data_IF_744120381072
#
_entry.id   IF_744120381072
#
_cell.length_a   1.000
_cell.length_b   1.000
_cell.length_c   1.000
_cell.angle_alpha   90.00
_cell.angle_beta   90.00
_cell.angle_gamma   90.00
#
_symmetry.space_group_name_H-M   'P 1'
#
loop_
_entity.id
_entity.type
_entity.pdbx_description
1 polymer ?
#
# COMPACT_ATOMS: atom_id res chain seq x y z
N UNK A 1 -10.54 -24.45 33.18
CA UNK A 1 -9.67 -23.48 32.55
C UNK A 1 -9.30 -23.79 30.98
N UNK A 2 -9.69 -22.27 30.66
CA UNK A 2 -8.84 -22.27 29.20
C UNK A 2 -7.54 -22.06 29.39
N UNK A 3 -6.89 -22.69 28.68
CA UNK A 3 -5.76 -22.33 28.18
C UNK A 3 -4.80 -21.55 27.69
N UNK A 4 -3.99 -20.63 28.37
CA UNK A 4 -3.82 -19.57 27.77
C UNK A 4 -3.63 -19.38 26.45
N UNK A 5 -3.87 -19.04 25.47
CA UNK A 5 -3.87 -19.07 23.96
C UNK A 5 -2.25 -18.24 23.45
N UNK A 6 -1.94 -19.54 23.28
CA UNK A 6 0.06 -19.03 23.06
C UNK A 6 0.17 -18.31 22.41
N UNK A 7 0.01 -17.00 21.98
CA UNK A 7 0.08 -16.19 21.07
C UNK A 7 1.65 -15.56 21.10
N UNK A 8 1.79 -15.83 19.49
CA UNK A 8 3.55 -15.49 18.97
C UNK A 8 2.85 -13.70 18.51
N UNK A 9 3.88 -13.15 18.47
CA UNK A 9 3.84 -11.86 18.22
C UNK A 9 4.38 -11.10 17.81
N UNK A 10 5.14 -10.25 16.87
CA UNK A 10 6.21 -9.11 16.36
C UNK A 10 5.12 -7.99 16.15
N UNK A 11 5.85 -6.55 16.72
CA UNK A 11 4.70 -5.73 17.04
C UNK A 11 5.90 -4.66 16.43
N UNK A 12 5.36 -3.94 15.92
CA UNK A 12 5.87 -2.56 15.41
C UNK A 12 7.44 -2.37 14.77
N UNK A 13 7.98 -4.15 13.86
CA UNK A 13 8.80 -4.16 13.50
C UNK A 13 9.08 -3.37 12.26
N UNK A 14 10.43 -2.61 12.52
CA UNK A 14 11.14 -2.26 11.15
C UNK A 14 10.77 -2.67 10.22
N UNK A 15 10.26 -2.61 9.01
CA UNK A 15 10.61 -3.21 7.36
C UNK A 15 11.01 -2.85 6.39
N UNK A 16 11.57 -3.61 5.27
CA UNK A 16 11.74 -2.38 3.89
C UNK A 16 11.34 -3.92 3.29
N UNK A 17 10.05 -3.23 2.15
CA UNK A 17 10.05 -4.35 1.52
C UNK A 17 10.18 -3.62 -0.41
N UNK A 18 10.45 -4.93 -1.14
CA UNK A 18 11.03 -4.82 -2.65
C UNK A 18 9.83 -5.72 -3.49
N UNK A 19 9.30 -5.78 -4.15
CA UNK A 19 8.43 -6.04 -5.51
C UNK A 19 8.83 -5.20 -6.57
N UNK A 20 8.38 -6.19 -7.45
CA UNK A 20 7.92 -6.31 -8.80
C UNK A 20 6.50 -5.51 -9.06
N UNK A 21 6.72 -4.37 -9.83
CA UNK A 21 5.54 -3.92 -10.26
C UNK A 21 5.03 -3.84 -11.33
N UNK A 22 3.53 -4.71 -11.10
CA UNK A 22 2.57 -5.12 -12.54
C UNK A 22 2.44 -4.52 -13.99
N UNK A 23 3.08 -3.29 -13.42
CA UNK A 23 2.42 -1.92 -14.36
C UNK A 23 3.69 -1.98 -15.38
N UNK A 24 5.12 -1.24 -15.25
CA UNK A 24 5.99 -1.23 -15.19
C UNK A 24 7.16 -2.46 -15.27
N UNK A 25 7.00 -3.38 -14.58
CA UNK A 25 7.85 -4.52 -14.21
C UNK A 25 9.36 -3.81 -13.65
N UNK A 26 9.28 -2.97 -13.16
CA UNK A 26 10.04 -2.42 -12.19
C UNK A 26 10.17 -2.46 -10.76
N UNK A 27 11.76 -2.85 -9.97
CA UNK A 27 11.43 -3.17 -8.61
C UNK A 27 11.46 -2.09 -7.93
N UNK A 28 10.12 -1.87 -7.23
CA UNK A 28 9.78 -0.51 -6.25
C UNK A 28 10.44 -0.77 -4.79
N UNK A 29 10.86 -0.63 -4.11
CA UNK A 29 10.89 -0.41 -2.60
C UNK A 29 10.08 0.41 -1.96
N UNK A 30 10.14 -0.10 -0.48
CA UNK A 30 9.13 0.81 0.89
C UNK A 30 9.95 0.87 2.09
N UNK A 31 10.05 1.64 2.53
CA UNK A 31 10.72 1.95 4.19
C UNK A 31 12.42 2.28 3.97
N UNK A 32 12.73 2.87 2.75
CA UNK A 32 13.92 3.37 2.67
C UNK A 32 14.28 4.43 3.18
N UNK A 33 12.84 5.29 3.12
CA UNK A 33 13.07 6.22 4.33
C UNK A 33 12.01 7.16 4.89
N UNK A 34 10.51 6.21 5.12
CA UNK A 34 9.72 6.83 5.34
C UNK A 34 9.50 4.91 6.83
N UNK A 35 9.50 5.47 8.05
CA UNK A 35 9.17 3.82 8.40
C UNK A 35 7.61 3.32 8.50
N UNK A 36 8.15 2.53 7.40
CA UNK A 36 7.47 1.05 7.64
C UNK A 36 7.34 0.03 8.36
N UNK A 37 6.45 -0.50 9.04
CA UNK A 37 6.82 -1.53 9.88
C UNK A 37 6.01 -2.82 9.48
N UNK A 38 5.80 -3.98 10.32
CA UNK A 38 5.00 -5.23 10.08
C UNK A 38 4.74 -5.42 11.84
N UNK A 39 3.25 -5.19 12.06
CA UNK A 39 2.60 -6.36 12.97
C UNK A 39 2.26 -7.62 12.82
N UNK A 40 2.42 -8.56 13.24
CA UNK A 40 2.49 -10.26 12.89
C UNK A 40 2.08 -10.47 14.05
N UNK A 41 0.66 -12.10 13.89
CA UNK A 41 0.61 -12.56 15.37
C UNK A 41 0.07 -13.84 14.93
N UNK A 42 0.22 -14.56 15.47
CA UNK A 42 -0.18 -16.09 15.16
C UNK A 42 -0.16 -16.84 16.93
N UNK A 43 -1.84 -17.20 16.78
CA UNK A 43 -2.56 -17.75 17.65
C UNK A 43 -2.80 -19.40 17.63
N UNK A 44 -1.54 -19.95 17.85
CA UNK A 44 -1.36 -21.54 17.46
C UNK A 44 -2.48 -22.39 17.60
N UNK A 45 -3.25 -22.26 19.18
CA UNK A 45 -4.46 -23.00 19.17
C UNK A 45 -5.69 -23.22 18.18
N UNK A 46 -5.50 -21.69 17.68
CA UNK A 46 -6.50 -21.41 16.79
C UNK A 46 -6.50 -21.51 15.37
N UNK A 47 -4.82 -21.63 15.25
CA UNK A 47 -4.43 -21.26 13.70
C UNK A 47 -5.04 -20.28 13.20
N UNK A 48 -5.06 -19.10 13.51
CA UNK A 48 -5.45 -18.16 13.61
C UNK A 48 -3.90 -16.86 13.28
N UNK A 49 -4.14 -15.88 11.98
CA UNK A 49 -3.06 -15.25 12.17
C UNK A 49 -3.61 -13.71 11.53
N UNK A 50 -2.46 -12.75 12.04
CA UNK A 50 -2.90 -11.43 11.10
C UNK A 50 -1.54 -10.79 10.89
N UNK A 51 -1.38 -10.52 9.32
CA UNK A 51 -0.23 -9.63 9.03
C UNK A 51 -0.66 -8.86 8.67
N UNK A 52 -0.09 -7.36 9.18
CA UNK A 52 -0.13 -5.80 9.20
C UNK A 52 0.85 -4.89 8.93
N UNK A 53 1.07 -4.31 7.73
CA UNK A 53 2.40 -3.57 7.18
C UNK A 53 1.17 -2.20 7.74
N UNK A 54 1.94 -1.20 8.44
CA UNK A 54 1.55 0.06 9.00
C UNK A 54 2.79 1.33 8.35
N UNK A 55 2.56 2.05 7.29
CA UNK A 55 3.14 2.94 6.66
C UNK A 55 2.48 4.30 6.83
N UNK A 56 3.07 5.39 8.04
CA UNK A 56 2.97 6.58 7.90
C UNK A 56 3.04 7.80 7.14
N UNK A 57 2.05 8.19 6.32
CA UNK A 57 1.99 9.52 5.17
C UNK A 57 1.72 10.43 5.46
N UNK A 58 2.08 11.93 5.16
CA UNK A 58 1.77 12.97 5.27
C UNK A 58 0.52 13.55 4.74
N UNK A 59 -0.23 13.95 5.31
CA UNK A 59 -1.55 14.68 4.38
C UNK A 59 -1.72 15.86 4.78
N UNK A 60 -2.02 16.78 3.90
CA UNK A 60 -2.71 18.39 4.06
C UNK A 60 -3.97 17.71 4.79
N UNK A 61 -3.40 19.18 5.59
CA UNK A 61 -5.40 19.41 6.69
C UNK A 61 -4.82 18.31 7.46
N UNK A 62 -3.75 17.59 8.80
CA UNK A 62 -3.46 16.72 9.15
C UNK A 62 -1.73 16.90 9.69
N UNK A 63 -2.09 17.24 11.05
CA UNK A 63 -0.82 17.73 11.82
C UNK A 63 0.26 16.27 12.28
N UNK A 64 -0.59 15.59 12.23
CA UNK A 64 0.40 14.36 12.35
C UNK A 64 0.58 13.34 10.84
N UNK A 65 1.69 13.01 10.41
CA UNK A 65 1.37 11.47 10.06
C UNK A 65 0.66 10.35 10.18
N UNK A 66 -0.68 10.17 9.36
CA UNK A 66 -1.47 9.34 9.07
C UNK A 66 -0.60 7.79 8.33
N UNK A 67 -1.63 7.07 9.27
CA UNK A 67 -0.88 5.51 9.24
C UNK A 67 -1.62 5.02 8.26
N UNK A 68 -1.72 4.20 7.06
CA UNK A 68 -2.14 3.40 6.37
C UNK A 68 -1.67 2.31 6.66
N UNK A 69 -2.43 1.37 6.33
CA UNK A 69 -2.16 -0.06 7.05
C UNK A 69 -2.43 -0.89 5.44
N UNK A 70 -1.49 -1.84 5.20
CA UNK A 70 -1.53 -2.70 4.19
C UNK A 70 -2.23 -3.97 5.04
N UNK A 71 -2.83 -4.86 5.07
CA UNK A 71 -3.53 -6.02 5.40
C UNK A 71 -3.55 -7.12 4.59
N UNK A 72 -2.78 -8.26 4.96
CA UNK A 72 -2.20 -9.49 4.19
C UNK A 72 -3.24 -10.73 4.35
N UNK A 73 -4.37 -11.12 4.29
CA UNK A 73 -4.93 -12.32 5.38
C UNK A 73 -4.08 -13.03 4.82
N UNK A 74 -4.18 -14.15 5.86
CA UNK A 74 -3.40 -15.97 5.90
C UNK A 74 -4.01 -16.32 4.52
N UNK A 75 -5.03 -16.37 4.56
CA UNK A 75 -5.96 -16.64 3.24
C UNK A 75 -5.69 -16.60 1.88
N UNK A 76 -4.62 -15.32 1.74
CA UNK A 76 -4.33 -15.07 0.70
C UNK A 76 -3.48 -15.44 0.19
N UNK A 77 -2.45 -15.70 1.32
CA UNK A 77 -0.95 -16.84 0.60
C UNK A 77 -0.83 -18.00 -0.06
N UNK A 78 -0.47 -17.85 -1.12
CA UNK A 78 -0.14 -18.70 -2.08
C UNK A 78 1.29 -19.59 -1.08
N UNK A 79 2.31 -18.95 -1.01
CA UNK A 79 3.25 -19.19 -0.22
C UNK A 79 3.91 -17.99 0.60
N UNK A 80 4.38 -18.69 1.64
CA UNK A 80 5.57 -17.56 2.72
C UNK A 80 6.59 -18.63 3.09
N UNK A 81 7.53 -17.67 2.56
CA UNK A 81 8.96 -18.65 2.93
C UNK A 81 10.10 -17.70 3.74
N UNK A 82 10.52 -18.09 4.82
CA UNK A 82 11.36 -17.37 5.64
C UNK A 82 12.62 -17.78 5.23
N UNK A 83 13.79 -17.09 4.87
CA UNK A 83 14.90 -17.15 4.94
C UNK A 83 15.91 -16.01 5.63
N UNK A 84 16.87 -16.78 6.55
CA UNK A 84 17.14 -16.37 7.60
C UNK A 84 18.89 -16.53 7.28
N UNK A 85 19.01 -16.72 5.73
CA UNK A 85 20.49 -16.52 5.82
C UNK A 85 21.04 -15.37 4.33
N UNK A 86 22.47 -14.75 5.46
CA UNK A 86 22.79 -13.49 4.97
C UNK A 86 22.78 -13.24 4.06
N UNK A 87 22.92 -13.98 2.81
CA UNK A 87 22.81 -13.63 1.52
C UNK A 87 21.52 -13.47 1.23
N UNK A 88 20.43 -13.46 1.79
CA UNK A 88 18.84 -13.86 1.54
C UNK A 88 18.50 -12.09 1.27
N UNK A 89 18.99 -11.42 1.72
CA UNK A 89 19.35 -9.84 1.70
C UNK A 89 20.25 -9.08 1.35
N UNK A 90 19.86 -8.07 0.24
CA UNK A 90 20.70 -7.27 -0.42
C UNK A 90 21.63 -6.49 0.42
N UNK A 91 22.98 -5.79 0.45
CA UNK A 91 23.67 -5.13 0.47
C UNK A 91 23.18 -3.45 0.61
N UNK A 92 22.22 -2.97 -0.35
CA UNK A 92 21.20 -1.69 -0.25
C UNK A 92 20.53 -1.84 0.67
N UNK A 93 19.57 -2.81 1.13
CA UNK A 93 18.62 -3.28 1.75
C UNK A 93 19.41 -3.05 3.39
N UNK A 94 20.32 -4.16 3.71
CA UNK A 94 21.35 -4.17 5.02
C UNK A 94 21.80 -2.52 5.35
N UNK A 95 22.15 -2.15 4.73
CA UNK A 95 22.55 -0.36 4.75
C UNK A 95 21.40 1.25 5.52
N UNK A 96 20.81 0.41 4.46
CA UNK A 96 19.53 0.81 4.95
C UNK A 96 18.80 0.79 6.72
N UNK A 97 18.83 -0.60 6.99
CA UNK A 97 18.68 -0.73 8.39
C UNK A 97 19.46 -0.48 8.90
N UNK A 98 21.24 -0.02 8.67
CA UNK A 98 22.05 0.16 9.87
C UNK A 98 22.36 1.93 9.94
N UNK A 99 21.81 2.20 8.82
CA UNK A 99 21.96 4.24 8.68
C UNK A 99 20.36 4.23 9.52
N UNK A 100 19.32 3.84 9.75
CA UNK A 100 18.53 4.16 10.43
C UNK A 100 18.48 3.91 11.95
N UNK A 101 19.69 3.10 11.92
CA UNK A 101 19.54 1.79 13.84
C UNK A 101 19.35 1.11 14.05
N UNK A 102 18.18 0.78 13.17
CA UNK A 102 17.28 -0.67 13.55
C UNK A 102 17.97 -1.96 13.61
N UNK A 103 19.37 -1.84 12.78
CA UNK A 103 20.22 -2.80 13.02
C UNK A 103 21.73 -2.55 13.40
N UNK A 104 22.37 -2.67 14.60
CA UNK A 104 23.81 -2.87 15.07
C UNK A 104 24.59 -3.69 14.03
N UNK A 105 24.55 -5.12 13.94
CA UNK A 105 24.83 -5.79 12.59
C UNK A 105 23.69 -6.22 11.47
N UNK A 106 24.71 -6.35 10.49
CA UNK A 106 24.42 -6.66 9.20
C UNK A 106 23.70 -7.70 8.93
N UNK A 107 24.08 -8.85 10.24
CA UNK A 107 23.69 -10.56 9.87
C UNK A 107 22.36 -10.67 10.40
N UNK A 108 21.49 -9.38 10.97
CA UNK A 108 20.79 -10.18 12.05
C UNK A 108 19.20 -9.71 11.22
N UNK A 109 18.98 -9.87 9.32
CA UNK A 109 18.05 -9.62 9.28
C UNK A 109 17.48 -10.94 8.69
N UNK A 110 16.18 -10.99 8.02
CA UNK A 110 15.41 -12.41 7.06
C UNK A 110 14.79 -11.90 6.52
N UNK A 111 14.49 -12.19 5.40
CA UNK A 111 13.80 -12.79 3.79
C UNK A 111 12.73 -13.18 4.26
N UNK A 112 11.33 -12.11 3.90
CA UNK A 112 9.98 -13.09 4.00
C UNK A 112 9.50 -12.99 2.43
N UNK A 113 9.92 -14.23 1.98
CA UNK A 113 9.53 -14.13 0.79
C UNK A 113 7.70 -14.23 0.45
N UNK A 114 6.77 -13.57 0.15
CA UNK A 114 5.45 -13.73 0.07
C UNK A 114 4.99 -13.95 -1.51
N UNK A 115 4.08 -14.74 -1.86
CA UNK A 115 3.28 -15.17 -2.93
C UNK A 115 1.78 -15.22 -2.47
N UNK A 116 0.93 -14.35 -3.49
CA UNK A 116 -0.23 -14.52 -2.58
C UNK A 116 -0.90 -14.67 -4.20
N UNK A 117 -2.35 -15.38 -3.99
CA UNK A 117 -3.87 -16.10 -5.12
C UNK A 117 -3.82 -14.58 -5.28
N UNK A 118 -4.21 -13.33 -4.67
CA UNK A 118 -5.05 -12.19 -4.51
C UNK A 118 -3.91 -11.36 -3.75
N UNK A 119 -4.28 -10.17 -4.40
CA UNK A 119 -3.80 -8.65 -3.86
C UNK A 119 -3.99 -8.26 -2.22
N UNK A 120 -3.32 -7.54 -1.48
CA UNK A 120 -3.91 -7.14 -0.40
C UNK A 120 -4.73 -6.25 -0.17
N UNK A 121 -5.19 -5.56 0.31
CA UNK A 121 -5.88 -4.75 0.43
C UNK A 121 -5.24 -3.16 1.59
N UNK A 122 -5.13 -2.27 0.83
CA UNK A 122 -4.61 -0.95 1.42
C UNK A 122 -6.19 -0.74 1.94
N UNK A 123 -5.90 0.32 3.57
CA UNK A 123 -6.68 0.65 4.23
C UNK A 123 -6.17 1.72 4.88
N UNK A 124 -7.20 3.02 4.39
CA UNK A 124 -6.81 4.42 4.48
C UNK A 124 -7.89 5.19 5.87
N UNK A 125 -7.71 6.38 6.25
CA UNK A 125 -8.51 6.98 7.12
C UNK A 125 -9.86 7.11 6.17
N UNK A 126 -10.75 7.72 6.78
CA UNK A 126 -12.13 8.32 5.78
C UNK A 126 -11.74 9.37 5.07
N UNK A 127 -12.06 10.19 3.82
CA UNK A 127 -11.57 10.91 3.41
C UNK A 127 -12.21 12.09 3.87
N UNK A 128 -12.58 12.42 5.09
CA UNK A 128 -12.94 13.51 5.30
C UNK A 128 -11.77 14.05 6.27
N UNK A 129 -10.76 15.42 6.13
CA UNK A 129 -10.78 15.82 5.19
C UNK A 129 -9.88 14.84 4.09
N UNK A 130 -10.07 15.75 2.88
CA UNK A 130 -9.72 14.84 1.69
C UNK A 130 -8.00 14.12 1.69
N UNK A 131 -7.64 13.27 1.07
CA UNK A 131 -6.78 11.85 1.50
C UNK A 131 -5.37 12.53 0.54
N UNK A 132 -5.11 14.19 0.81
CA UNK A 132 -4.51 14.87 -0.30
C UNK A 132 -2.48 14.70 0.54
N UNK A 133 -1.62 14.24 -0.61
CA UNK A 133 -0.77 13.93 0.09
C UNK A 133 0.40 15.26 0.41
N UNK A 134 1.05 15.84 1.25
CA UNK A 134 1.36 17.07 1.80
C UNK A 134 2.65 17.80 0.71
N UNK A 135 2.99 16.51 0.56
CA UNK A 135 4.02 16.49 -0.23
C UNK A 135 4.46 15.77 -1.29
N UNK A 136 5.85 16.26 -2.65
CA UNK A 136 5.95 14.94 -3.29
C UNK A 136 6.64 13.71 -2.97
N UNK A 137 7.07 13.68 -1.59
CA UNK A 137 7.92 12.49 -0.69
C UNK A 137 6.47 11.38 -1.08
N UNK A 138 5.38 12.24 0.08
CA UNK A 138 4.21 11.93 0.54
C UNK A 138 3.58 11.13 -0.47
N UNK A 139 3.20 11.85 -1.57
CA UNK A 139 2.65 11.58 -2.97
C UNK A 139 3.66 10.17 -3.08
N UNK A 140 4.77 9.93 -3.29
CA UNK A 140 5.57 9.20 -3.81
C UNK A 140 5.17 7.72 -3.22
N UNK A 141 5.31 7.86 -1.42
CA UNK A 141 4.98 6.86 -0.78
C UNK A 141 3.95 6.40 -0.79
N UNK A 142 2.93 7.06 -1.26
CA UNK A 142 1.71 6.55 -1.27
C UNK A 142 0.97 6.01 -2.85
N UNK A 143 1.57 6.28 -3.67
CA UNK A 143 1.77 5.43 -5.01
C UNK A 143 2.91 4.44 -4.94
N UNK A 144 3.92 4.09 -3.89
CA UNK A 144 4.16 2.89 -3.50
C UNK A 144 3.29 1.97 -3.34
N UNK A 145 2.54 2.09 -2.05
CA UNK A 145 1.81 1.82 -1.18
C UNK A 145 0.27 1.29 -1.92
N UNK A 146 -0.03 1.62 -2.53
CA UNK A 146 -1.02 1.41 -4.13
C UNK A 146 -0.32 0.39 -5.44
N UNK A 147 0.72 0.52 -5.02
CA UNK A 147 1.37 -0.72 -5.94
C UNK A 147 1.66 -1.51 -5.04
N UNK A 148 2.46 -1.21 -4.56
CA UNK A 148 2.38 -2.59 -3.45
C UNK A 148 1.11 -3.22 -3.01
N UNK A 149 0.10 -3.23 -2.83
CA UNK A 149 -1.47 -3.61 -2.79
C UNK A 149 -1.61 -4.48 -3.91
N UNK A 150 -1.01 -3.50 -4.83
CA UNK A 150 -1.60 -4.72 -6.09
C UNK A 150 -0.60 -5.90 -6.89
N UNK A 151 0.55 -5.96 -5.77
CA UNK A 151 1.57 -6.92 -6.10
C UNK A 151 1.04 -7.88 -5.38
N UNK A 152 1.27 -9.10 -5.84
CA UNK A 152 0.73 -10.62 -5.56
C UNK A 152 2.35 -11.25 -5.35
N UNK A 153 3.52 -10.61 -5.45
CA UNK A 153 4.74 -11.26 -5.18
C UNK A 153 5.69 -9.99 -4.34
N UNK A 154 6.32 -10.18 -3.44
CA UNK A 154 7.12 -9.26 -2.92
C UNK A 154 8.44 -9.83 -1.58
N UNK A 155 9.43 -9.23 -1.27
CA UNK A 155 10.00 -9.99 -0.19
C UNK A 155 9.88 -8.55 0.54
N UNK A 156 9.48 -9.06 2.40
CA UNK A 156 9.65 -8.28 3.80
C UNK A 156 10.97 -8.52 4.10
N UNK A 157 11.98 -7.45 4.12
CA UNK A 157 12.95 -7.50 5.06
C UNK A 157 12.86 -7.01 6.22
N UNK A 158 12.98 -7.86 7.55
CA UNK A 158 12.96 -7.38 8.64
C UNK A 158 14.07 -7.85 9.77
N UNK A 159 14.54 -7.12 10.89
CA UNK A 159 15.54 -7.86 11.92
C UNK A 159 15.06 -9.07 12.38
N UNK A 160 16.01 -9.75 12.74
CA UNK A 160 16.49 -11.31 13.15
C UNK A 160 16.36 -11.11 15.16
N UNK A 161 15.15 -10.97 15.56
CA UNK A 161 15.22 -11.06 16.65
C UNK A 161 15.13 -12.49 17.17
N UNK A 162 14.82 -12.97 18.87
CA UNK A 162 15.01 -13.90 19.17
C UNK A 162 13.06 -14.66 18.93
N UNK A 163 12.38 -13.77 18.97
CA UNK A 163 11.53 -13.93 19.06
C UNK A 163 10.37 -13.95 17.59
N UNK A 164 11.03 -13.30 16.67
CA UNK A 164 10.68 -13.37 14.86
C UNK A 164 10.59 -14.42 13.82
N UNK A 165 11.87 -15.45 13.92
CA UNK A 165 11.78 -16.39 12.51
C UNK A 165 10.81 -17.59 13.17
N UNK A 166 10.57 -18.34 14.67
CA UNK A 166 10.33 -19.03 14.69
C UNK A 166 8.68 -18.75 14.62
N UNK A 167 7.67 -17.88 15.23
CA UNK A 167 6.79 -17.67 14.81
C UNK A 167 6.02 -17.63 13.17
N UNK A 168 6.89 -16.88 12.90
CA UNK A 168 7.09 -17.07 10.99
C UNK A 168 7.53 -18.33 10.58
N UNK A 169 7.97 -18.98 10.59
CA UNK A 169 8.45 -20.35 9.60
C UNK A 169 7.04 -21.82 10.64
N UNK A 170 6.90 -20.91 11.28
CA UNK A 170 5.35 -21.77 12.31
C UNK A 170 4.00 -21.34 10.91
N UNK A 171 4.35 -20.26 10.81
CA UNK A 171 3.00 -19.40 9.89
C UNK A 171 3.21 -20.21 8.73
N UNK A 172 4.50 -20.41 8.17
CA UNK A 172 4.61 -20.57 7.11
C UNK A 172 4.56 -21.56 6.73
N UNK A 173 4.15 -22.85 7.36
CA UNK A 173 4.31 -24.50 7.78
C UNK A 173 2.71 -24.50 7.57
N UNK A 174 1.94 -23.50 8.24
CA UNK A 174 0.46 -23.42 8.33
C UNK A 174 -0.30 -23.11 7.03
N UNK A 175 0.85 -22.09 6.63
CA UNK A 175 0.17 -21.64 5.11
C UNK A 175 0.21 -22.85 4.34
N UNK A 176 1.15 -23.18 4.17
CA UNK A 176 1.40 -24.43 3.10
C UNK A 176 0.77 -25.52 3.49
N UNK A 177 -0.02 -25.58 4.81
CA UNK A 177 -0.59 -26.66 4.79
C UNK A 177 -2.20 -26.02 4.45
N UNK A 178 -2.52 -25.12 4.28
CA UNK A 178 -3.52 -24.27 3.72
C UNK A 178 -5.23 -24.23 5.42
N UNK A 179 -3.86 -24.46 6.53
CA UNK A 179 -4.71 -24.39 7.70
C UNK A 179 -4.97 -22.83 8.82
N UNK A 180 -4.28 -21.86 8.21
CA UNK A 180 -4.09 -20.74 8.92
C UNK A 180 -5.23 -19.91 8.01
N UNK A 181 -5.96 -19.14 9.12
CA UNK A 181 -7.39 -18.23 8.77
C UNK A 181 -6.74 -17.07 9.56
N UNK A 182 -7.15 -15.86 9.27
CA UNK A 182 -7.67 -14.34 9.50
C UNK A 182 -8.15 -14.46 11.28
N UNK A 183 -7.26 -14.01 11.94
CA UNK A 183 -7.80 -13.18 13.72
C UNK A 183 -8.81 -12.07 13.04
N UNK A 184 -9.97 -12.64 13.59
CA UNK A 184 -11.21 -11.97 12.97
C UNK A 184 -10.88 -10.38 13.69
N UNK A 185 -10.83 -10.35 15.38
CA UNK A 185 -10.34 -9.08 15.54
C UNK A 185 -9.44 -8.04 15.24
N UNK A 186 -8.13 -8.59 14.69
CA UNK A 186 -7.39 -8.01 14.03
C UNK A 186 -7.33 -6.86 13.15
N UNK A 187 -8.03 -7.54 12.06
CA UNK A 187 -8.51 -7.04 10.71
C UNK A 187 -9.96 -5.60 10.61
N UNK A 188 -10.25 -5.20 12.28
CA UNK A 188 -11.68 -4.77 12.45
C UNK A 188 -11.68 -3.02 11.61
N UNK A 189 -12.17 -3.09 10.89
CA UNK A 189 -11.80 -1.42 10.76
C UNK A 189 -12.35 -0.39 11.51
N UNK A 190 -13.72 -0.85 11.86
CA UNK A 190 -14.18 0.29 13.02
C UNK A 190 -13.07 0.70 13.81
N UNK A 191 -12.50 -0.18 14.40
CA UNK A 191 -11.36 -0.22 15.03
C UNK A 191 -10.18 1.01 14.93
N UNK A 192 -10.14 1.04 13.27
CA UNK A 192 -9.00 2.26 13.26
C UNK A 192 -9.34 4.01 13.08
N UNK A 193 -8.31 4.36 13.42
CA UNK A 193 -8.53 6.18 13.51
C UNK A 193 -8.91 6.34 14.65
N UNK A 194 -8.72 6.06 15.45
CA UNK A 194 -9.37 6.12 17.11
C UNK A 194 -10.97 6.08 17.04
N UNK A 195 -11.38 4.56 16.20
CA UNK A 195 -12.86 4.54 16.19
C UNK A 195 -13.82 4.66 14.88
N UNK A 196 -13.08 5.96 14.29
CA UNK A 196 -13.57 6.55 12.82
C UNK A 196 -13.78 5.80 11.71
N UNK A 197 -13.46 4.04 11.85
CA UNK A 197 -13.42 3.37 10.77
C UNK A 197 -12.36 3.57 10.05
N UNK A 198 -11.72 2.46 9.46
CA UNK A 198 -10.43 2.72 8.02
C UNK A 198 -11.76 2.30 6.90
N UNK A 199 -11.18 2.51 5.66
CA UNK A 199 -12.02 2.19 4.60
C UNK A 199 -10.69 1.80 3.43
N UNK A 200 -11.19 0.66 2.69
CA UNK A 200 -10.67 0.44 1.90
C UNK A 200 -10.26 1.26 0.51
N UNK A 201 -9.22 1.36 -0.03
CA UNK A 201 -8.43 2.41 -0.86
C UNK A 201 -8.38 1.42 -1.97
N UNK A 202 -9.59 1.94 -3.17
CA UNK A 202 -9.18 1.31 -4.32
C UNK A 202 -7.68 1.32 -4.80
N UNK A 203 -7.16 0.72 -5.89
CA UNK A 203 -6.11 0.88 -6.28
C UNK A 203 -6.54 2.22 -7.50
N UNK A 204 -5.90 3.05 -7.38
CA UNK A 204 -5.86 4.33 -8.69
C UNK A 204 -6.10 3.30 -9.84
N UNK A 205 -7.45 3.79 -10.35
CA UNK A 205 -7.70 3.18 -11.95
C UNK A 205 -7.30 4.59 -12.48
N UNK A 206 -6.12 3.73 -13.26
CA UNK A 206 -5.58 4.67 -14.24
C UNK A 206 -6.61 4.68 -15.51
N UNK A 207 -6.83 5.57 -15.78
CA UNK A 207 -8.31 5.57 -16.66
C UNK A 207 -7.70 4.54 -17.75
N UNK A 208 -8.24 3.69 -18.73
CA UNK A 208 -7.58 2.99 -19.86
C UNK A 208 -7.20 3.78 -20.90
N UNK A 209 -6.03 4.07 -21.61
CA UNK A 209 -5.25 4.65 -22.25
C UNK A 209 -6.57 5.14 -23.46
N UNK A 210 -7.69 4.46 -23.44
CA UNK A 210 -8.46 4.83 -24.79
C UNK A 210 -9.98 5.51 -24.54
N UNK A 211 -9.98 6.20 -23.59
CA UNK A 211 -11.08 7.03 -23.56
C UNK A 211 -10.28 8.54 -24.03
N UNK A 212 -10.70 8.44 -25.32
CA UNK A 212 -10.32 9.89 -26.04
C UNK A 212 -11.24 10.67 -26.30
N UNK A 213 -11.06 11.54 -25.69
CA UNK A 213 -12.27 13.12 -25.72
C UNK A 213 -13.78 12.63 -26.63
N UNK A 214 -14.54 12.58 -26.65
CA UNK A 214 -15.16 12.68 -27.40
C UNK A 214 -15.04 13.64 -28.78
N UNK A 215 -15.38 12.66 -29.77
CA UNK A 215 -14.77 13.51 -30.82
C UNK A 215 -15.89 14.27 -31.13
N UNK A 216 -15.57 16.04 -31.51
CA UNK A 216 -16.51 17.06 -31.78
C UNK A 216 -17.09 16.72 -32.98
N UNK A 217 -16.70 15.87 -34.32
CA UNK A 217 -16.85 15.86 -35.42
C UNK A 217 -18.12 16.16 -36.17
N UNK A 218 -19.45 15.68 -35.24
CA UNK A 218 -20.92 16.26 -35.71
C UNK A 218 -21.50 17.72 -35.26
N UNK A 219 -20.64 18.94 -35.52
CA UNK A 219 -20.81 19.98 -36.03
C UNK A 219 -21.57 19.53 -37.16
N UNK A 220 -23.15 19.34 -36.92
CA UNK A 220 -23.91 19.19 -38.89
C UNK A 220 -23.60 20.58 -39.43
N UNK A 221 -23.71 21.24 -40.74
CA UNK A 221 -23.46 22.03 -41.48
C UNK A 221 -24.27 23.75 -40.83
N UNK A 222 -22.89 24.46 -40.84
CA UNK A 222 -23.10 26.29 -40.03
C UNK A 222 -24.13 26.53 -40.29
N UNK A 223 -25.55 27.52 -40.08
CA UNK A 223 -26.58 27.76 -40.74
C UNK A 223 -25.93 29.63 -41.06
N UNK A 224 -26.71 29.38 -42.79
CA UNK A 224 -25.91 30.02 -43.45
C UNK A 224 -25.69 31.65 -42.98
N UNK A 225 -24.91 32.79 -43.00
CA UNK A 225 -25.08 33.83 -42.70
C UNK A 225 -26.06 34.58 -42.99
N UNK A 226 -26.97 35.85 -41.85
CA UNK A 226 -28.08 36.53 -42.78
C UNK A 226 -27.68 37.48 -42.94
N UNK A 227 -28.10 37.57 -44.50
CA UNK A 227 -27.81 38.61 -45.73
C UNK A 227 -27.61 40.39 -44.68
N UNK A 228 -26.90 40.89 -45.59
CA UNK A 228 -26.35 41.86 -45.54
C UNK A 228 -27.63 42.93 -45.66
N UNK A 229 -28.17 43.14 -44.70
CA UNK A 229 -29.64 44.68 -44.90
C UNK A 229 -28.72 45.45 -45.75
N UNK A 230 -28.04 46.04 -46.63
CA UNK A 230 -27.95 47.05 -47.09
C UNK A 230 -28.12 48.48 -46.18
N UNK A 231 -27.46 48.92 -45.53
CA UNK A 231 -27.97 50.31 -44.82
C UNK A 231 -27.32 51.63 -46.23
N UNK A 232 -28.49 51.74 -46.34
CA UNK A 232 -28.69 53.53 -47.42
C UNK A 232 -27.89 54.27 -46.76
N UNK A 233 -27.26 54.58 -47.18
CA UNK A 233 -26.02 55.97 -47.39
C UNK A 233 -27.25 56.96 -47.77
N UNK A 234 -27.15 58.44 -47.41
CA UNK A 234 -26.46 59.29 -46.96
C UNK A 234 -27.20 60.44 -45.74
N UNK A 235 -26.54 61.50 -45.81
CA UNK A 235 -24.77 61.97 -45.26
C UNK A 235 -24.91 63.36 -44.23
N UNK A 236 -23.63 63.04 -43.82
CA UNK A 236 -23.35 64.21 -42.87
C UNK A 236 -23.33 65.58 -43.17
N UNK A 237 -23.96 66.32 -42.19
CA UNK A 237 -23.74 68.32 -41.82
C UNK A 237 -23.13 68.42 -40.63
N UNK A 238 -22.62 68.85 -41.02
CA UNK A 238 -21.75 69.44 -39.12
C UNK A 238 -22.42 70.65 -39.36
N UNK A 239 -22.10 71.33 -37.93
CA UNK A 239 -22.70 72.79 -37.67
C UNK A 239 -22.60 72.70 -36.22
#
# INVERSE_FOLDING_TARGET
MASADEKSAIQNAPIRVEWKCSADGEVKRLGDGDRATLDFGLYHSRREAYFKLRVPVALKGRGKKTNFYLFIHPERFHSLNVDDRPEAVSPPIRASFVRTGECTTPEALIALHISLTEPSILVGPPPNPPLEPKSKKSSATLEQLQSLAQATHATIYLPSHANTTAPLASASTLISSGRLQSSQDEYLLERLYSGKGGLPIAPSSTPPPDASPPSYDELGPTPPPPSRRRRHTSPAVSG
#
